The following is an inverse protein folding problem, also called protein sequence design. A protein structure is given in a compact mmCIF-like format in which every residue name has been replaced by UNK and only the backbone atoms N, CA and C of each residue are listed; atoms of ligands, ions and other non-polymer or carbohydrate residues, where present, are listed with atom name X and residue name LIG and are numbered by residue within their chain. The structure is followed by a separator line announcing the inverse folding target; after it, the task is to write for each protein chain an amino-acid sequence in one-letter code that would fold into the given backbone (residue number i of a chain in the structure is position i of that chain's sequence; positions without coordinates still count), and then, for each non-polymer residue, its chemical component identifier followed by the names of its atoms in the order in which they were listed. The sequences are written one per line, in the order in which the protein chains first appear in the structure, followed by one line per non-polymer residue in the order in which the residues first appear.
data_IF_350109033222
#
_entry.id   IF_350109033222
#
_cell.length_a   1.000
_cell.length_b   1.000
_cell.length_c   1.000
_cell.angle_alpha   90.00
_cell.angle_beta   90.00
_cell.angle_gamma   90.00
#
_symmetry.space_group_name_H-M   'P 1'
#
loop_
_entity.id
_entity.type
_entity.pdbx_description
1 polymer ?
#
# COMPACT_ATOMS: atom_id res chain seq x y z
N UNK A 1 -25.68 9.60 13.64
CA UNK A 1 -25.00 9.68 11.93
C UNK A 1 -23.77 10.74 12.11
N UNK A 2 -23.20 9.92 11.73
CA UNK A 2 -21.87 10.82 11.58
C UNK A 2 -21.66 12.03 10.31
N UNK A 3 -21.02 12.48 10.57
CA UNK A 3 -20.86 13.85 8.95
C UNK A 3 -20.11 12.94 8.07
N UNK A 4 -18.99 12.93 8.36
CA UNK A 4 -17.76 11.47 7.81
C UNK A 4 -17.60 10.35 8.83
N UNK A 5 -17.63 9.70 8.04
CA UNK A 5 -16.40 8.26 8.28
C UNK A 5 -15.40 8.34 7.26
N UNK A 6 -13.89 7.84 7.84
CA UNK A 6 -12.92 7.88 7.36
C UNK A 6 -12.59 6.26 7.49
N UNK A 7 -11.90 5.50 6.47
CA UNK A 7 -12.08 4.04 6.37
C UNK A 7 -10.54 3.71 6.39
N UNK A 8 -9.80 3.45 7.36
CA UNK A 8 -7.74 3.04 7.16
C UNK A 8 -7.48 4.28 8.05
N UNK A 9 -5.84 4.25 8.03
CA UNK A 9 -5.41 5.03 9.56
C UNK A 9 -3.61 4.97 8.78
N UNK A 10 -3.39 4.97 7.41
CA UNK A 10 -2.49 5.04 6.77
C UNK A 10 -2.39 5.86 6.22
N UNK A 11 -1.15 6.85 5.72
CA UNK A 11 -1.19 8.04 5.26
C UNK A 11 -2.23 9.09 4.47
N UNK A 12 -3.06 8.40 3.95
CA UNK A 12 -4.45 9.02 3.52
C UNK A 12 -5.25 9.07 4.30
N UNK A 13 -5.66 8.05 5.19
CA UNK A 13 -7.01 8.36 5.93
C UNK A 13 -6.43 9.32 7.40
N UNK A 14 -5.13 9.37 7.98
CA UNK A 14 -4.48 10.26 8.60
C UNK A 14 -4.42 11.75 8.32
N UNK A 15 -4.11 11.73 7.05
CA UNK A 15 -4.35 13.25 6.61
C UNK A 15 -5.31 13.69 6.38
N UNK A 16 -6.75 12.76 5.84
CA UNK A 16 -7.93 13.36 5.85
C UNK A 16 -8.48 13.28 6.77
N UNK A 17 -8.27 12.65 7.95
CA UNK A 17 -8.75 12.78 9.22
C UNK A 17 -8.40 14.27 9.77
N UNK A 18 -7.16 14.94 10.05
CA UNK A 18 -6.72 15.76 10.09
C UNK A 18 -7.32 16.71 9.45
N UNK A 19 -7.80 16.93 8.00
CA UNK A 19 -8.12 17.88 7.31
C UNK A 19 -9.47 17.72 7.60
N UNK A 20 -10.44 17.40 7.55
CA UNK A 20 -11.98 16.78 8.44
C UNK A 20 -12.11 17.71 9.59
N UNK A 21 -11.28 16.89 10.20
CA UNK A 21 -11.26 17.58 11.87
C UNK A 21 -10.63 18.99 12.13
N UNK A 22 -10.31 19.54 11.40
CA UNK A 22 -9.73 21.09 11.26
C UNK A 22 -11.04 21.89 10.67
N UNK A 23 -11.68 20.99 9.85
CA UNK A 23 -12.97 21.37 9.34
C UNK A 23 -14.05 21.80 10.25
N UNK A 24 -14.16 21.32 11.38
CA UNK A 24 -14.93 20.86 12.16
C UNK A 24 -16.46 19.97 11.77
N UNK A 25 -15.90 18.94 11.21
CA UNK A 25 -16.81 17.73 10.45
C UNK A 25 -16.61 16.45 11.47
N UNK A 26 -16.11 16.54 13.09
CA UNK A 26 -15.99 15.44 14.19
C UNK A 26 -15.93 13.83 13.61
N UNK A 27 -14.44 13.96 12.28
CA UNK A 27 -14.50 12.44 11.59
C UNK A 27 -14.23 11.51 12.37
N UNK A 28 -15.23 10.27 12.58
CA UNK A 28 -15.00 8.86 12.44
C UNK A 28 -13.91 7.98 11.69
N UNK A 29 -12.67 7.53 12.38
CA UNK A 29 -11.50 7.02 11.68
C UNK A 29 -11.53 5.35 12.70
N UNK A 30 -12.21 4.78 11.18
CA UNK A 30 -11.67 2.99 11.00
C UNK A 30 -10.76 2.91 11.30
N UNK A 31 -10.01 1.98 11.91
CA UNK A 31 -8.54 1.83 11.86
C UNK A 31 -8.06 0.49 11.06
N UNK A 32 -9.56 -0.71 11.01
CA UNK A 32 -9.01 -1.80 10.82
C UNK A 32 -8.11 -2.67 11.90
N UNK A 33 -8.18 -3.57 11.18
CA UNK A 33 -7.12 -4.69 12.25
C UNK A 33 -5.55 -4.24 12.03
N UNK A 34 -4.74 -3.69 10.99
CA UNK A 34 -3.61 -3.17 10.95
C UNK A 34 -3.53 -1.61 10.77
N UNK A 35 -3.85 -1.10 12.15
CA UNK A 35 -3.48 0.45 12.37
C UNK A 35 -2.15 0.89 11.80
N UNK A 36 -2.66 2.20 10.87
CA UNK A 36 -1.27 3.07 10.31
C UNK A 36 -1.01 2.18 9.17
N UNK A 37 -1.78 1.01 8.55
CA UNK A 37 -0.87 0.52 7.35
C UNK A 37 0.38 -0.09 7.67
N UNK A 38 0.99 0.47 5.86
CA UNK A 38 2.31 -0.56 5.67
C UNK A 38 3.40 0.07 6.12
N UNK A 39 3.33 1.58 6.56
CA UNK A 39 4.51 2.27 7.23
C UNK A 39 4.64 1.66 8.70
N UNK A 40 3.91 1.28 9.16
CA UNK A 40 3.56 -0.07 10.67
C UNK A 40 5.06 -0.65 10.43
N UNK A 41 4.96 -1.50 9.21
CA UNK A 41 5.56 -2.87 9.11
C UNK A 41 7.26 -2.40 8.56
N UNK A 42 7.47 -1.42 8.34
CA UNK A 42 8.93 -0.25 7.68
C UNK A 42 9.84 0.09 8.88
N UNK A 43 10.68 0.34 9.03
CA UNK A 43 12.31 1.06 9.58
C UNK A 43 11.99 2.27 9.33
N UNK A 44 12.97 3.03 8.90
CA UNK A 44 13.31 4.39 8.42
C UNK A 44 13.14 4.46 7.11
N UNK A 45 12.12 5.77 7.03
CA UNK A 45 11.45 6.47 6.04
C UNK A 45 12.07 7.58 5.72
N UNK A 46 13.00 7.72 4.92
CA UNK A 46 13.22 8.62 4.12
C UNK A 46 13.32 9.69 2.68
N UNK A 47 11.80 8.80 2.32
CA UNK A 47 11.42 9.69 1.00
C UNK A 47 10.00 10.45 1.55
N UNK A 48 9.85 10.80 2.83
CA UNK A 48 8.90 11.18 3.41
C UNK A 48 9.26 13.28 3.28
N UNK A 49 8.59 13.74 2.79
CA UNK A 49 9.13 15.45 3.12
C UNK A 49 9.57 15.76 4.17
N UNK A 50 9.87 16.64 5.07
CA UNK A 50 10.40 17.11 6.25
C UNK A 50 11.41 16.70 6.88
N UNK A 51 11.49 15.76 6.49
CA UNK A 51 12.53 14.93 7.65
C UNK A 51 13.98 14.40 7.03
N UNK A 52 15.12 15.23 7.08
CA UNK A 52 16.00 15.24 6.09
C UNK A 52 16.96 14.35 6.60
N UNK A 53 16.77 13.53 7.63
CA UNK A 53 17.23 12.32 8.70
C UNK A 53 16.65 11.23 8.39
N UNK A 54 15.17 11.43 8.17
CA UNK A 54 14.37 10.14 8.01
C UNK A 54 13.92 9.96 8.98
N UNK A 55 12.64 9.47 9.08
CA UNK A 55 11.72 9.23 10.33
C UNK A 55 11.72 8.11 10.18
N UNK A 56 11.94 7.18 11.61
CA UNK A 56 10.80 5.47 11.62
C UNK A 56 9.30 5.81 11.20
N UNK A 57 8.97 4.79 10.56
CA UNK A 57 7.64 4.50 10.11
C UNK A 57 6.58 4.57 10.73
N UNK A 58 6.62 3.85 12.42
CA UNK A 58 5.83 3.44 13.22
C UNK A 58 5.67 5.20 13.96
N UNK A 59 6.80 5.74 13.69
CA UNK A 59 6.71 7.34 14.28
C UNK A 59 6.05 8.29 13.54
N UNK A 60 6.36 8.01 12.15
CA UNK A 60 5.44 8.83 11.46
C UNK A 60 4.10 8.64 11.54
N UNK A 61 3.71 7.81 11.41
CA UNK A 61 1.95 7.49 11.82
C UNK A 61 1.77 7.73 13.01
N UNK A 62 2.42 7.68 14.48
CA UNK A 62 1.97 8.15 15.36
C UNK A 62 1.79 9.53 15.45
N UNK A 63 2.77 10.10 14.92
CA UNK A 63 2.71 11.78 14.96
C UNK A 63 1.71 12.15 13.92
N UNK A 64 1.26 11.42 13.18
CA UNK A 64 -0.21 11.88 12.47
C UNK A 64 -1.30 12.01 12.73
N UNK A 65 -1.32 10.71 13.90
CA UNK A 65 -2.65 10.35 14.77
C UNK A 65 -2.67 10.97 15.61
N UNK A 66 -1.10 11.57 16.80
CA UNK A 66 -1.96 12.59 17.35
C UNK A 66 -1.92 13.52 17.05
N UNK A 67 -1.84 14.40 15.75
CA UNK A 67 -1.77 15.68 15.14
C UNK A 67 -3.53 15.47 14.82
N UNK A 68 -3.97 14.32 13.82
CA UNK A 68 -5.42 14.30 13.86
C UNK A 68 -6.13 14.28 15.73
N UNK A 69 -5.95 13.42 16.72
CA UNK A 69 -6.69 13.85 17.75
C UNK A 69 -7.04 15.24 18.58
N UNK A 70 -5.56 15.55 18.32
CA UNK A 70 -4.98 17.62 18.66
C UNK A 70 -6.41 18.34 17.98
N UNK A 71 -7.38 17.97 16.92
CA UNK A 71 -8.00 19.01 15.88
C UNK A 71 -9.44 17.51 16.36
N UNK A 72 -9.97 16.84 16.97
CA UNK A 72 -10.97 16.51 17.62
C UNK A 72 -11.55 15.09 16.31
N UNK A 73 -10.43 14.53 15.90
CA UNK A 73 -11.04 13.32 14.79
C UNK A 73 -10.91 12.18 16.32
N UNK A 74 -12.06 10.93 15.89
CA UNK A 74 -12.65 9.98 16.73
C UNK A 74 -11.76 9.34 16.30
N UNK A 75 -10.95 7.79 16.90
CA UNK A 75 -10.66 6.72 16.09
C UNK A 75 -11.17 5.68 16.75
N UNK A 76 -11.51 4.56 16.21
CA UNK A 76 -11.87 3.46 16.98
C UNK A 76 -11.35 2.04 16.58
N UNK A 77 -10.98 1.30 17.01
CA UNK A 77 -9.97 -0.01 16.44
C UNK A 77 -11.26 -0.67 16.09
N UNK A 78 -11.26 -0.50 15.08
CA UNK A 78 -12.77 -1.70 14.43
C UNK A 78 -12.80 -1.73 12.97
N UNK A 79 -12.87 -2.70 12.42
CA UNK A 79 -12.99 -3.55 10.69
C UNK A 79 -14.14 -2.93 9.78
N UNK A 80 -14.49 -2.61 8.79
CA UNK A 80 -15.52 -2.33 8.05
C UNK A 80 -15.64 -3.80 7.26
N UNK A 81 -16.77 -4.59 7.76
CA UNK A 81 -17.44 -5.57 6.93
C UNK A 81 -18.10 -5.41 5.87
N UNK A 82 -18.75 -4.80 5.76
CA UNK A 82 -20.06 -3.90 4.75
C UNK A 82 -20.31 -2.47 4.18
N UNK A 83 -20.76 -2.30 3.58
CA UNK A 83 -21.08 -1.11 3.09
C UNK A 83 -22.27 -1.04 2.24
N UNK A 84 -23.52 -0.16 2.49
CA UNK A 84 -24.64 0.05 1.73
C UNK A 84 -24.79 1.04 1.55
N UNK A 85 -25.99 1.51 1.03
CA UNK A 85 -26.91 2.75 0.98
C UNK A 85 -27.47 2.72 0.74
N UNK A 86 -28.01 4.19 1.59
CA UNK A 86 -29.98 4.12 1.79
C UNK A 86 -30.24 5.41 1.28
N UNK A 87 -31.47 6.11 1.45
CA UNK A 87 -32.42 7.28 0.55
C UNK A 87 -31.24 8.53 1.35
N UNK A 88 -30.44 9.09 0.82
CA UNK A 88 -29.39 10.04 0.98
C UNK A 88 -28.03 9.81 2.04
N UNK A 89 -27.87 9.25 2.60
CA UNK A 89 -26.98 9.02 3.35
C UNK A 89 -26.00 7.68 3.14
N UNK A 90 -25.26 7.06 3.83
CA UNK A 90 -24.61 5.62 3.66
C UNK A 90 -24.28 5.14 5.01
N UNK A 91 -24.31 3.65 4.69
CA UNK A 91 -24.04 3.02 6.28
C UNK A 91 -22.88 2.09 6.12
N UNK A 92 -21.85 1.75 7.31
CA UNK A 92 -20.69 0.70 6.98
C UNK A 92 -21.43 -0.18 8.82
N UNK A 93 -21.30 -1.34 7.99
CA UNK A 93 -21.20 -2.64 8.73
C UNK A 93 -19.79 -2.85 9.71
N UNK A 94 -19.88 -2.61 11.32
CA UNK A 94 -18.94 -2.51 11.71
C UNK A 94 -19.23 -2.68 13.04
N UNK A 95 -18.33 -4.54 13.51
CA UNK A 95 -18.55 -5.05 14.81
C UNK A 95 -19.90 -5.70 15.06
N UNK A 96 -20.92 -5.69 13.73
CA UNK A 96 -22.12 -6.60 14.30
C UNK A 96 -23.05 -5.41 14.14
N UNK A 97 -23.30 -4.08 14.21
CA UNK A 97 -23.85 -2.82 14.11
C UNK A 97 -23.54 -2.36 12.52
N UNK A 98 -24.77 -1.28 12.00
CA UNK A 98 -24.64 -0.14 11.41
C UNK A 98 -24.47 1.06 11.80
N UNK A 99 -23.59 1.50 11.19
CA UNK A 99 -23.34 2.95 11.50
C UNK A 99 -23.80 3.86 10.44
N UNK A 100 -24.58 5.01 10.17
CA UNK A 100 -25.05 5.70 9.57
C UNK A 100 -24.11 7.44 9.42
N UNK A 101 -23.99 7.11 8.17
CA UNK A 101 -23.08 8.45 7.80
C UNK A 101 -23.45 9.56 6.29
N UNK A 102 -23.60 10.41 6.29
CA UNK A 102 -23.50 11.41 5.33
C UNK A 102 -22.66 11.10 4.33
N UNK A 103 -20.85 11.38 4.69
CA UNK A 103 -20.15 10.97 3.70
C UNK A 103 -19.00 9.77 4.24
N UNK A 104 -18.11 9.05 3.23
CA UNK A 104 -17.54 8.17 3.26
C UNK A 104 -16.08 8.49 2.56
N UNK A 105 -14.74 8.58 3.08
CA UNK A 105 -13.68 8.51 2.41
C UNK A 105 -12.87 7.40 2.75
N UNK A 106 -12.72 6.18 1.71
CA UNK A 106 -12.00 4.77 1.60
C UNK A 106 -10.81 5.26 1.64
N UNK A 107 -9.98 5.01 2.68
CA UNK A 107 -8.67 5.04 2.78
C UNK A 107 -7.73 3.64 3.06
N UNK A 108 -8.30 2.42 2.98
CA UNK A 108 -8.59 1.24 2.94
C UNK A 108 -6.70 0.70 2.61
N UNK A 109 -6.01 1.74 1.99
CA UNK A 109 -5.00 1.17 1.06
C UNK A 109 -5.17 -0.34 0.05
N UNK A 110 -4.22 -0.63 0.02
CA UNK A 110 -3.72 -2.33 -0.32
C UNK A 110 -2.66 -3.03 -0.17
N UNK A 111 -2.94 -4.51 0.32
CA UNK A 111 -2.18 -5.73 0.90
C UNK A 111 -0.87 -5.57 0.40
N UNK A 112 0.42 -5.86 -0.03
CA UNK A 112 1.25 -6.38 -0.71
C UNK A 112 0.95 -7.96 -1.26
N UNK A 113 1.40 -9.23 -2.17
CA UNK A 113 1.27 -10.26 -1.91
C UNK A 113 2.36 -10.65 -1.46
N UNK A 114 2.69 -12.04 -0.88
CA UNK A 114 3.73 -12.20 0.01
C UNK A 114 3.92 -14.04 -0.78
N UNK A 115 5.01 -14.59 -0.93
CA UNK A 115 5.11 -16.24 -0.86
C UNK A 115 4.20 -16.85 0.24
N UNK A 116 4.14 -16.10 1.61
CA UNK A 116 3.59 -17.22 2.57
C UNK A 116 4.24 -17.90 2.64
N UNK A 117 6.02 -18.10 2.68
CA UNK A 117 6.86 -18.97 3.15
C UNK A 117 7.02 -18.51 4.91
N UNK A 118 7.86 -19.33 5.72
CA UNK A 118 8.32 -19.26 6.69
C UNK A 118 9.32 -17.92 6.96
N UNK A 119 9.02 -17.28 8.37
CA UNK A 119 9.86 -16.05 8.87
C UNK A 119 9.49 -14.86 7.80
N UNK A 120 8.50 -14.93 6.96
CA UNK A 120 8.24 -14.01 6.09
C UNK A 120 7.64 -12.38 6.69
N UNK A 121 7.16 -12.58 7.82
CA UNK A 121 6.91 -11.41 8.89
C UNK A 121 8.12 -11.32 9.92
N UNK A 122 9.14 -11.66 10.04
CA UNK A 122 10.25 -11.24 11.13
C UNK A 122 11.19 -11.04 10.00
N UNK A 123 11.30 -11.39 8.56
CA UNK A 123 12.23 -10.68 7.60
C UNK A 123 12.00 -9.02 6.88
N UNK A 124 10.50 -8.82 7.08
CA UNK A 124 10.09 -7.63 6.70
C UNK A 124 10.71 -6.14 7.08
N UNK A 125 11.14 -5.30 6.46
CA UNK A 125 12.13 -4.50 7.03
C UNK A 125 13.63 -5.08 7.46
N UNK A 126 13.65 -6.44 7.22
CA UNK A 126 14.92 -6.61 7.49
C UNK A 126 15.83 -7.84 6.72
N UNK A 127 15.24 -7.16 4.93
CA UNK A 127 15.93 -7.54 3.69
C UNK A 127 14.94 -7.98 2.89
N UNK A 128 13.50 -7.92 4.02
CA UNK A 128 12.28 -8.45 2.65
C UNK A 128 11.60 -7.27 2.73
N UNK A 129 11.19 -6.78 1.50
CA UNK A 129 10.39 -5.73 1.31
C UNK A 129 9.48 -6.00 -0.06
N UNK A 130 8.48 -5.52 -0.14
CA UNK A 130 8.05 -4.92 -1.54
C UNK A 130 7.63 -3.59 -1.90
N UNK A 131 8.71 -2.26 -1.69
CA UNK A 131 8.90 -1.79 -2.66
C UNK A 131 10.23 -1.02 -2.58
N UNK A 132 10.55 -1.18 -3.91
CA UNK A 132 12.08 -0.62 -4.63
C UNK A 132 12.29 0.59 -4.35
N UNK A 133 11.40 1.59 -4.40
CA UNK A 133 11.60 2.88 -4.28
C UNK A 133 11.47 3.53 -3.17
N UNK A 134 11.00 2.15 -2.41
CA UNK A 134 11.09 3.14 -0.48
C UNK A 134 12.52 2.28 -0.26
N UNK A 135 13.15 1.12 -0.54
CA UNK A 135 14.27 0.49 0.70
C UNK A 135 15.33 0.56 -0.38
N UNK A 136 15.23 0.57 -1.86
CA UNK A 136 16.44 0.51 -2.60
C UNK A 136 17.48 1.05 -2.67
N UNK A 137 17.67 2.25 -2.04
CA UNK A 137 18.73 3.37 -1.37
C UNK A 137 19.68 2.25 -0.27
N UNK A 138 19.34 1.65 0.37
CA UNK A 138 19.94 0.87 1.53
C UNK A 138 20.58 0.03 1.30
N UNK A 139 20.78 -0.57 0.03
CA UNK A 139 21.14 -1.97 -0.50
C UNK A 139 22.33 -1.24 -1.50
N UNK A 140 23.25 -0.24 -1.79
CA UNK A 140 24.19 0.21 -2.47
C UNK A 140 25.31 -1.24 -2.34
N UNK A 141 25.80 -1.43 -3.87
CA UNK A 141 26.89 -1.98 -3.81
C UNK A 141 26.37 -3.61 -3.24
N UNK A 142 25.47 -3.76 -2.79
CA UNK A 142 25.32 -5.53 -2.32
C UNK A 142 24.24 -6.17 -3.66
N UNK A 143 24.27 -7.28 -3.43
CA UNK A 143 23.67 -8.25 -4.67
C UNK A 143 22.11 -7.99 -3.88
N UNK A 144 20.82 -7.71 -4.57
CA UNK A 144 19.36 -8.51 -4.46
C UNK A 144 18.90 -8.85 -5.46
N UNK A 145 17.86 -9.55 -5.24
CA UNK A 145 17.29 -9.78 -5.73
C UNK A 145 15.35 -9.52 -6.01
N UNK A 146 14.65 -9.53 -6.84
CA UNK A 146 13.53 -9.36 -7.39
C UNK A 146 12.48 -10.37 -7.81
N UNK A 147 11.56 -10.77 -7.26
CA UNK A 147 10.86 -12.02 -7.38
C UNK A 147 9.52 -11.43 -8.07
N UNK A 148 9.41 -11.57 -9.31
CA UNK A 148 8.15 -11.03 -9.89
C UNK A 148 8.19 -11.74 -11.47
N UNK A 149 7.40 -11.08 -12.61
CA UNK A 149 7.65 -11.45 -13.50
C UNK A 149 6.60 -10.31 -14.89
N UNK A 150 5.54 -9.40 -13.65
CA UNK A 150 5.26 -8.22 -14.46
C UNK A 150 5.88 -7.31 -14.67
N UNK A 151 4.79 -5.94 -14.95
CA UNK A 151 5.20 -4.58 -15.28
C UNK A 151 6.43 -3.94 -14.17
N UNK A 152 5.60 -4.13 -12.68
CA UNK A 152 6.44 -3.84 -11.14
C UNK A 152 7.07 -4.70 -11.31
N UNK A 153 7.25 -6.03 -11.61
CA UNK A 153 8.54 -6.38 -11.00
C UNK A 153 9.79 -5.86 -11.87
N UNK A 154 9.35 -5.62 -13.34
CA UNK A 154 10.47 -5.26 -14.42
C UNK A 154 11.03 -3.72 -14.22
N UNK A 155 9.93 -3.02 -13.93
CA UNK A 155 10.43 -1.58 -13.62
C UNK A 155 10.94 -1.22 -12.06
N UNK A 156 11.17 -2.33 -10.95
CA UNK A 156 11.72 -2.32 -9.82
C UNK A 156 13.17 -2.73 -10.14
N UNK A 157 13.35 -4.02 -10.78
CA UNK A 157 14.34 -4.66 -10.94
C UNK A 157 15.30 -3.10 -11.86
N UNK A 158 15.02 -2.72 -12.77
CA UNK A 158 15.51 -1.64 -13.55
C UNK A 158 15.86 -0.48 -12.77
N UNK A 159 14.84 0.14 -11.43
CA UNK A 159 15.00 1.04 -10.64
C UNK A 159 16.26 0.56 -9.31
N UNK A 160 16.50 -0.76 -8.80
CA UNK A 160 17.44 -1.33 -8.52
C UNK A 160 18.82 -1.41 -8.91
N UNK A 161 19.11 -1.45 -10.37
CA UNK A 161 20.61 -1.36 -11.05
C UNK A 161 20.90 -0.02 -10.76
N UNK A 162 20.36 1.22 -10.01
CA UNK A 162 21.11 2.17 -9.43
C UNK A 162 21.93 2.36 -8.39
N UNK A 163 21.64 1.09 -7.64
CA UNK A 163 21.84 0.80 -6.17
C UNK A 163 22.63 -0.29 -6.03
N UNK A 164 21.97 -1.61 -6.38
CA UNK A 164 22.61 -2.67 -6.33
C UNK A 164 23.66 -3.27 -7.01
N UNK A 165 24.54 -3.64 -6.36
CA UNK A 165 26.03 -4.49 -7.35
C UNK A 165 25.50 -5.63 -8.38
N UNK A 166 24.31 -6.39 -8.25
CA UNK A 166 23.57 -6.82 -9.19
C UNK A 166 21.69 -7.16 -8.67
N UNK A 167 21.12 -7.64 -9.53
CA UNK A 167 19.57 -7.63 -9.79
C UNK A 167 19.81 -8.82 -10.15
N UNK A 168 18.92 -10.23 -8.77
CA UNK A 168 18.50 -11.09 -9.85
C UNK A 168 16.77 -11.45 -10.17
N UNK A 169 16.26 -11.40 -11.25
CA UNK A 169 14.99 -11.52 -11.31
C UNK A 169 14.42 -13.09 -11.41
N UNK A 170 13.95 -13.31 -10.40
CA UNK A 170 13.48 -14.79 -10.29
C UNK A 170 12.05 -14.83 -10.98
N UNK A 171 12.05 -15.25 -12.18
CA UNK A 171 10.38 -16.08 -12.09
C UNK A 171 10.44 -17.53 -12.44
N UNK A 172 9.01 -18.15 -11.99
CA UNK A 172 8.94 -19.41 -11.93
C UNK A 172 8.41 -19.72 -13.51
N UNK A 173 9.06 -18.66 -14.57
CA UNK A 173 8.44 -19.39 -16.29
C UNK A 173 9.59 -19.08 -16.93
N UNK A 174 9.73 -19.51 -18.13
CA UNK A 174 10.75 -18.99 -18.81
C UNK A 174 10.71 -17.92 -19.81
N UNK A 175 9.61 -17.07 -19.61
CA UNK A 175 9.34 -15.52 -20.20
C UNK A 175 8.22 -14.69 -19.10
N UNK A 176 8.78 -13.24 -19.05
CA UNK A 176 8.34 -12.11 -18.28
C UNK A 176 6.97 -12.27 -19.04
N UNK A 177 6.17 -11.92 -17.95
CA UNK A 177 4.50 -11.26 -18.55
C UNK A 177 4.54 -10.01 -18.69
N UNK A 178 5.32 -8.80 -18.28
CA UNK A 178 5.72 -7.57 -18.83
C UNK A 178 5.35 -7.48 -19.53
N UNK A 179 4.85 -5.83 -20.41
CA UNK A 179 4.90 -5.32 -21.70
C UNK A 179 6.38 -5.30 -22.79
N UNK A 180 6.61 -6.12 -23.74
CA UNK A 180 7.64 -5.87 -24.39
C UNK A 180 8.64 -5.17 -24.46
N UNK A 181 8.03 -3.42 -24.41
CA UNK A 181 9.07 -2.39 -23.74
C UNK A 181 10.20 -2.79 -22.87
N UNK A 182 9.33 -3.39 -21.36
CA UNK A 182 9.65 -3.13 -20.19
C UNK A 182 10.80 -4.35 -20.13
N UNK A 183 10.47 -5.60 -20.95
CA UNK A 183 10.81 -6.95 -21.26
C UNK A 183 12.36 -6.25 -21.50
N UNK A 184 12.35 -5.69 -22.77
CA UNK A 184 13.92 -5.31 -23.41
C UNK A 184 14.20 -4.70 -22.57
N UNK A 185 14.04 -3.32 -22.27
CA UNK A 185 14.41 -2.78 -20.93
C UNK A 185 15.42 -3.15 -19.45
N UNK A 186 14.20 -4.29 -19.16
CA UNK A 186 14.90 -5.30 -17.96
C UNK A 186 16.27 -6.11 -18.60
N UNK A 187 15.96 -6.45 -19.39
CA UNK A 187 16.87 -7.69 -20.27
C UNK A 187 18.25 -6.98 -20.56
N UNK A 188 18.57 -6.12 -20.87
CA UNK A 188 19.52 -4.73 -21.79
C UNK A 188 19.91 -4.14 -20.42
N UNK A 189 19.64 -4.67 -19.34
CA UNK A 189 20.64 -4.05 -18.05
C UNK A 189 21.80 -4.83 -17.91
N UNK A 190 22.72 -4.23 -18.02
CA UNK A 190 23.94 -5.56 -17.64
C UNK A 190 24.41 -5.69 -16.36
N UNK A 191 23.51 -5.49 -15.33
CA UNK A 191 23.25 -5.95 -13.83
C UNK A 191 21.88 -6.37 -13.84
N UNK A 192 20.84 -6.59 -14.51
CA UNK A 192 20.00 -7.61 -14.48
C UNK A 192 20.53 -9.18 -14.69
N UNK A 193 20.29 -9.89 -13.92
CA UNK A 193 19.90 -11.73 -14.22
C UNK A 193 19.07 -12.00 -14.23
N UNK A 194 18.51 -12.58 -14.35
CA UNK A 194 17.25 -13.26 -15.16
C UNK A 194 17.59 -14.91 -14.52
N UNK A 195 16.77 -15.10 -13.48
CA UNK A 195 16.49 -16.57 -12.77
C UNK A 195 15.14 -17.30 -13.27
N UNK A 196 15.37 -17.93 -14.64
CA UNK A 196 14.07 -18.67 -15.15
C UNK A 196 13.64 -19.46 -14.49
N UNK A 197 12.49 -20.14 -14.43
CA UNK A 197 11.61 -21.51 -14.41
C UNK A 197 12.57 -21.69 -12.52
N UNK A 198 12.52 -20.65 -11.82
CA UNK A 198 12.56 -20.65 -10.31
C UNK A 198 11.57 -20.11 -9.70
N UNK A 199 11.44 -20.62 -8.58
CA UNK A 199 10.79 -19.99 -7.07
C UNK A 199 11.40 -20.04 -5.65
N UNK A 200 11.56 -19.15 -5.00
CA UNK A 200 11.99 -19.07 -3.72
C UNK A 200 11.58 -20.21 -3.00
N UNK A 201 11.98 -20.72 -2.32
CA UNK A 201 11.23 -21.80 -1.26
C UNK A 201 11.76 -21.83 0.01
N UNK A 202 12.54 -20.89 0.27
CA UNK A 202 12.50 -20.54 1.57
C UNK A 202 13.76 -19.35 2.00
N UNK A 203 13.81 -18.41 2.98
CA UNK A 203 14.38 -16.95 3.39
C UNK A 203 16.09 -17.30 4.15
N UNK A 204 16.67 -17.33 4.10
CA UNK A 204 17.91 -17.51 4.78
C UNK A 204 18.15 -16.07 5.36
N UNK A 205 18.27 -16.27 6.92
CA UNK A 205 18.42 -15.13 7.69
C UNK A 205 20.24 -15.67 8.65
N UNK A 206 20.57 -14.71 8.39
CA UNK A 206 21.71 -14.25 9.35
C UNK A 206 21.34 -14.63 11.45
N UNK A 207 22.43 -15.23 12.34
CA UNK A 207 22.02 -14.79 13.66
C UNK A 207 21.12 -13.44 14.10
N UNK A 208 21.42 -12.67 13.48
CA UNK A 208 21.57 -11.60 13.99
C UNK A 208 19.47 -10.98 13.66
N UNK A 209 19.34 -11.88 12.02
CA UNK A 209 17.83 -11.91 12.45
C UNK A 209 17.74 -11.11 10.73
N UNK A 210 18.92 -10.77 10.19
CA UNK A 210 18.97 -9.71 8.80
C UNK A 210 18.76 -10.78 7.44
N UNK A 211 18.06 -10.87 6.22
CA UNK A 211 18.35 -11.60 5.70
C UNK A 211 20.07 -11.70 4.57
N UNK A 212 20.00 -12.80 4.50
CA UNK A 212 21.36 -13.24 3.87
C UNK A 212 21.31 -14.09 2.28
N UNK A 213 20.19 -14.96 2.08
CA UNK A 213 19.86 -15.21 0.83
C UNK A 213 18.61 -15.69 0.93
N UNK A 214 18.59 -16.58 -0.04
CA UNK A 214 17.20 -17.41 -0.45
C UNK A 214 17.43 -18.83 -1.34
N UNK A 215 16.92 -19.84 -0.86
CA UNK A 215 16.54 -20.90 -1.56
C UNK A 215 15.90 -21.26 -2.61
N UNK A 216 16.27 -21.50 -3.76
CA UNK A 216 15.69 -21.67 -5.20
C UNK A 216 15.67 -23.30 -5.40
N UNK A 217 14.37 -22.95 -6.24
CA UNK A 217 14.25 -24.15 -6.88
C UNK A 217 13.81 -24.38 -8.54
N UNK A 218 14.37 -24.65 -8.61
CA UNK A 218 14.03 -24.86 -10.55
C UNK A 218 13.00 -25.85 -10.79
N UNK A 219 11.84 -25.28 -11.34
CA UNK A 219 10.57 -25.91 -10.80
C UNK A 219 10.86 -27.08 -12.55
N UNK A 220 11.31 -26.74 -13.44
CA UNK A 220 11.55 -27.61 -14.56
C UNK A 220 12.49 -28.72 -14.07
N UNK A 221 13.42 -28.41 -13.83
CA UNK A 221 14.68 -29.72 -12.97
C UNK A 221 14.40 -30.08 -11.98
N UNK A 222 13.44 -29.72 -11.05
CA UNK A 222 13.92 -29.74 -9.78
C UNK A 222 15.50 -29.71 -9.06
N UNK A 223 15.94 -29.52 -9.54
CA UNK A 223 17.28 -28.75 -9.01
C UNK A 223 16.98 -27.39 -7.95
N UNK A 224 17.72 -28.14 -6.50
CA UNK A 224 18.06 -27.28 -5.34
C UNK A 224 18.48 -26.43 -5.34
N UNK A 225 18.92 -25.12 -5.28
CA UNK A 225 20.25 -24.28 -5.51
C UNK A 225 20.61 -23.03 -3.98
N UNK A 226 21.05 -22.30 -3.74
CA UNK A 226 21.45 -21.09 -2.99
C UNK A 226 21.63 -19.79 -4.18
N UNK A 227 20.71 -19.08 -2.99
CA UNK A 227 21.24 -17.58 -3.84
C UNK A 227 21.64 -16.54 -2.71
N UNK A 228 22.99 -16.36 -2.34
CA UNK A 228 23.18 -14.89 -1.73
C UNK A 228 22.88 -13.60 -1.87
N UNK A 229 22.20 -13.26 -1.00
CA UNK A 229 21.40 -11.44 -1.65
C UNK A 229 21.31 -11.02 -0.30
N UNK A 230 21.37 -9.20 -0.08
CA UNK A 230 20.69 -9.23 1.36
C UNK A 230 19.65 -8.54 0.99
N UNK A 231 18.83 -8.56 -0.19
CA UNK A 231 17.52 -8.22 -0.19
C UNK A 231 16.51 -8.58 -0.86
N UNK A 232 15.83 -9.27 -0.51
CA UNK A 232 14.25 -9.60 -1.85
C UNK A 232 13.38 -8.65 -1.76
N UNK A 233 12.97 -8.59 -2.85
CA UNK A 233 11.79 -7.47 -3.63
C UNK A 233 10.85 -8.43 -3.88
N UNK A 234 9.64 -8.09 -3.17
CA UNK A 234 8.21 -9.24 -3.69
C UNK A 234 7.30 -8.33 -4.73
N UNK A 235 7.74 -8.68 -6.06
CA UNK A 235 7.31 -7.67 -7.07
C UNK A 235 5.73 -8.81 -7.51
N UNK A 236 5.18 -9.15 -6.77
CA UNK A 236 3.99 -10.27 -7.30
C UNK A 236 2.60 -9.86 -7.18
N UNK A 237 2.41 -8.61 -7.36
CA UNK A 237 1.14 -7.70 -7.34
C UNK A 237 0.62 -7.11 -5.97
N UNK A 238 0.25 -6.38 -5.62
CA UNK A 238 -0.81 -5.89 -4.48
C UNK A 238 -2.71 -5.97 -4.81
N UNK A 239 -3.05 -6.47 -3.24
CA UNK A 239 -4.27 -6.66 -3.42
C UNK A 239 -5.61 -5.18 -2.89
N UNK A 240 -5.63 -4.30 -3.58
CA UNK A 240 -6.73 -3.78 -2.90
C UNK A 240 -7.52 -3.65 -1.93
N UNK A 241 -7.81 -3.23 -0.58
CA UNK A 241 -8.43 -3.62 0.80
C UNK A 241 -9.72 -3.32 -0.08
N UNK A 242 -10.68 -3.61 -0.45
CA UNK A 242 -12.04 -2.98 -1.48
C UNK A 242 -13.04 -4.22 -0.91
N UNK A 243 -12.86 -4.98 -0.47
CA UNK A 243 -14.30 -6.43 0.05
C UNK A 243 -15.32 -6.23 0.44
N UNK A 244 -15.38 -4.99 1.06
CA UNK A 244 -16.54 -4.58 1.63
C UNK A 244 -17.43 -3.63 0.83
N UNK A 245 -16.66 -3.14 -0.14
CA UNK A 245 -16.86 -2.19 -1.52
C UNK A 245 -17.61 -2.89 -2.83
N UNK A 246 -17.57 -4.28 -2.64
CA UNK A 246 -17.66 -5.02 -3.69
C UNK A 246 -19.19 -4.71 -4.03
N UNK A 247 -19.49 -4.72 -5.47
CA UNK A 247 -20.48 -4.50 -6.35
C UNK A 247 -21.22 -3.50 -5.63
N UNK A 248 -20.89 -2.21 -4.87
CA UNK A 248 -21.75 -1.42 -4.22
C UNK A 248 -20.95 -0.30 -5.34
N UNK A 249 -19.95 0.07 -5.40
CA UNK A 249 -18.94 1.03 -5.64
C UNK A 249 -17.98 0.62 -7.24
N UNK A 250 -17.68 1.60 -7.99
CA UNK A 250 -17.46 0.78 -9.74
C UNK A 250 -15.74 0.87 -9.10
N UNK A 251 -15.03 -0.61 -9.36
CA UNK A 251 -14.06 -0.65 -9.28
C UNK A 251 -13.12 -1.46 -11.04
N UNK A 252 -11.36 -1.11 -11.11
CA UNK A 252 -11.22 -1.75 -12.43
C UNK A 252 -11.29 -3.69 -12.18
N UNK A 253 -10.36 -4.07 -13.19
CA UNK A 253 -10.47 -5.53 -12.90
C UNK A 253 -9.86 -5.89 -12.17
N UNK A 254 -8.94 -5.23 -11.60
CA UNK A 254 -7.96 -6.36 -10.48
C UNK A 254 -8.62 -5.28 -8.84
N UNK A 255 -9.26 -4.75 -8.91
CA UNK A 255 -10.36 -4.42 -7.84
C UNK A 255 -10.03 -3.09 -6.58
N UNK A 256 -9.35 -2.33 -7.67
CA UNK A 256 -8.98 -1.06 -7.41
C UNK A 256 -10.20 0.01 -7.64
N UNK A 257 -10.43 0.77 -6.83
CA UNK A 257 -11.62 2.18 -6.83
C UNK A 257 -11.12 2.93 -8.26
N UNK A 258 -12.53 2.98 -8.62
CA UNK A 258 -12.45 3.75 -9.84
C UNK A 258 -12.75 5.09 -9.15
N UNK A 259 -12.38 6.66 -9.55
CA UNK A 259 -12.41 7.68 -9.48
C UNK A 259 -12.96 8.24 -10.61
N UNK A 260 -13.69 9.26 -10.84
CA UNK A 260 -14.52 10.09 -11.77
C UNK A 260 -13.80 11.24 -11.57
N UNK A 261 -14.06 11.99 -10.94
CA UNK A 261 -12.97 13.33 -10.54
C UNK A 261 -12.26 13.55 -9.49
N UNK A 262 -11.12 13.72 -9.20
CA UNK A 262 -10.28 13.81 -8.37
C UNK A 262 -10.56 12.96 -7.15
N UNK A 263 -10.70 12.92 -6.20
CA UNK A 263 -11.23 11.91 -5.20
C UNK A 263 -12.30 11.01 -5.59
N UNK A 264 -13.24 12.14 -5.94
CA UNK A 264 -14.88 11.12 -6.17
C UNK A 264 -14.97 9.81 -6.94
N UNK A 265 -15.50 9.14 -6.14
CA UNK A 265 -16.00 7.46 -6.73
C UNK A 265 -17.31 7.90 -7.41
N UNK A 266 -17.97 6.02 -8.10
CA UNK A 266 -19.14 6.06 -8.60
C UNK A 266 -20.21 6.92 -7.65
N UNK A 267 -20.32 6.70 -6.26
CA UNK A 267 -21.23 7.36 -5.23
C UNK A 267 -20.69 8.61 -4.97
N UNK A 268 -21.62 9.74 -4.99
CA UNK A 268 -21.84 11.37 -4.55
C UNK A 268 -21.29 11.15 -3.09
N UNK A 269 -20.60 11.92 -2.78
CA UNK A 269 -20.03 12.27 -1.07
C UNK A 269 -19.32 10.80 -0.62
N UNK A 270 -18.52 9.95 -1.64
CA UNK A 270 -18.08 8.87 -1.26
C UNK A 270 -16.48 9.13 -2.11
N UNK A 271 -15.75 9.23 -1.36
CA UNK A 271 -14.47 9.58 -1.67
C UNK A 271 -13.63 8.35 -1.49
N UNK A 272 -12.25 8.51 -2.11
CA UNK A 272 -11.28 7.28 -2.42
C UNK A 272 -9.38 7.89 -2.06
N UNK A 273 -8.86 7.21 -1.31
CA UNK A 273 -8.06 8.47 -1.72
C UNK A 273 -6.59 7.07 -1.15
N UNK A 274 -4.96 7.35 -1.64
CA UNK A 274 -4.48 6.46 -1.48
C UNK A 274 -4.47 5.00 -2.52
N UNK A 275 -3.68 3.71 -1.62
CA UNK A 275 -3.80 3.15 -2.71
C UNK A 275 -4.39 2.14 -3.00
N UNK A 276 -5.59 2.31 -2.24
CA UNK A 276 -7.14 1.52 -2.52
C UNK A 276 -7.44 2.14 -3.70
N UNK A 277 -6.94 3.37 -4.45
CA UNK A 277 -7.35 3.56 -5.93
C UNK A 277 -6.32 4.27 -6.80
N UNK A 278 -5.05 3.43 -6.10
CA UNK A 278 -3.44 4.00 -6.92
C UNK A 278 -2.65 3.16 -7.07
N UNK A 279 -3.16 2.16 -8.30
CA UNK A 279 -2.11 0.63 -8.28
C UNK A 279 -0.99 1.55 -8.69
N UNK A 280 -0.36 2.82 -9.07
CA UNK A 280 0.62 3.22 -9.84
C UNK A 280 2.19 3.72 -8.41
N UNK A 281 1.35 4.50 -7.93
CA UNK A 281 2.46 5.39 -7.12
C UNK A 281 2.56 4.60 -6.09
N UNK A 282 1.43 4.41 -5.07
CA UNK A 282 1.96 3.93 -3.96
C UNK A 282 2.86 4.13 -2.84
N UNK A 283 2.69 5.64 -2.83
CA UNK A 283 3.79 6.45 -1.79
C UNK A 283 3.31 6.96 -0.71
N UNK A 284 3.65 6.81 0.61
CA UNK A 284 3.40 7.51 1.62
C UNK A 284 2.60 8.98 1.67
N UNK A 285 3.75 9.65 0.27
CA UNK A 285 3.33 11.30 0.25
C UNK A 285 2.34 11.62 -0.86
N UNK A 286 1.81 10.50 -1.60
CA UNK A 286 0.80 10.44 -2.89
C UNK A 286 -0.58 10.06 -2.13
N UNK A 287 -0.26 9.26 -1.25
CA UNK A 287 -1.27 8.89 -0.63
C UNK A 287 -2.01 10.05 0.77
N UNK A 288 -1.43 10.42 1.15
CA UNK A 288 -1.36 11.83 1.72
C UNK A 288 -1.65 13.15 1.22
N UNK A 289 -1.27 13.49 0.11
CA UNK A 289 -1.95 14.31 -0.95
C UNK A 289 -2.93 14.31 -1.53
N UNK A 290 -3.38 12.53 -2.02
CA UNK A 290 -4.76 12.32 -2.12
C UNK A 290 -5.75 12.64 -1.02
N UNK A 291 -5.76 12.10 0.49
CA UNK A 291 -6.31 12.04 1.78
C UNK A 291 -6.31 13.40 2.12
N UNK A 292 -5.87 14.74 1.82
CA UNK A 292 -6.13 15.90 2.12
C UNK A 292 -6.63 16.85 0.66
N UNK A 293 -6.78 15.83 -0.39
CA UNK A 293 -7.67 15.94 -1.57
C UNK A 293 -9.39 15.65 -1.01
N UNK A 294 -9.14 14.46 -0.58
CA UNK A 294 -10.65 13.69 -0.07
C UNK A 294 -11.54 14.48 0.96
N UNK A 295 -10.71 15.25 1.32
CA UNK A 295 -11.46 15.64 2.67
C UNK A 295 -11.57 16.90 2.38
N UNK A 296 -10.87 18.22 1.50
CA UNK A 296 -11.69 18.85 0.62
C UNK A 296 -13.07 18.94 0.04
N UNK A 297 -12.67 17.51 -0.54
CA UNK A 297 -13.96 17.68 -1.57
C UNK A 297 -15.19 16.99 -1.05
N UNK A 298 -14.75 15.95 0.43
CA UNK A 298 -15.98 15.79 1.77
C UNK A 298 -16.54 16.98 2.50
N UNK A 299 -15.87 18.07 3.02
CA UNK A 299 -16.17 19.70 3.40
C UNK A 299 -17.17 20.40 2.29
N UNK A 300 -16.65 19.96 1.32
CA UNK A 300 -17.69 20.98 -0.01
C UNK A 300 -18.87 20.31 -0.10
N UNK A 301 -18.99 18.72 -0.64
CA UNK A 301 -19.94 18.03 -0.23
C UNK A 301 -20.62 18.28 0.77
N UNK A 302 -20.69 18.13 2.13
CA UNK A 302 -21.48 18.39 3.09
C UNK A 302 -21.83 19.75 3.17
N UNK A 303 -21.59 20.57 2.70
CA UNK A 303 -21.68 22.34 3.05
C UNK A 303 -22.71 22.40 1.66
N UNK A 304 -22.73 21.80 0.19
CA UNK A 304 -24.07 21.47 -0.15
C UNK A 304 -24.67 20.94 -0.05
N UNK A 305 -25.22 19.69 0.64
CA UNK A 305 -25.88 19.30 1.22
C UNK A 305 -26.72 20.21 2.66
N UNK A 306 -26.01 20.52 3.43
CA UNK A 306 -26.27 21.58 4.36
C UNK A 306 -27.53 23.05 3.72
N UNK A 307 -26.95 23.28 2.65
CA UNK A 307 -27.31 24.23 1.90
C UNK A 307 -28.35 23.70 1.50
N UNK A 308 -28.96 22.86 0.77
CA UNK A 308 -30.21 22.55 0.50
C UNK A 308 -31.32 21.89 1.03
N UNK A 309 -31.00 21.86 2.40
CA UNK A 309 -31.73 21.78 3.80
C UNK A 309 -31.69 20.29 4.02
N UNK A 310 -31.04 19.27 3.60
CA UNK A 310 -30.48 17.98 4.27
C UNK A 310 -30.18 17.70 4.78
#
# INVERSE_FOLDING_TARGET
MEKVIIVGTGCAGLTAAIYTARANLSPLVLEGHEPGGQLTSTTLVENYPGFPEGIDGPQLIMNMHRQAEKFGAEFRYAEVEGFDTKDGYYRLYVDGEWIDTQSVIIASGASAKWLGLEHECKLKGHGLTSCATCDGAFYRGVPVCVIGGGDTATEEAIFLTRFASQVYLIHRRDQLRATKIMVERALSQPKIVPVWNTIVTRYLADPTGELEGVELLNVQTGEASTLAVKCVFVAIAHTPNTGPFKGKIDMDSNGYLLKKRGTQTSLPGVFAAGDVADPFYRQAITAAGQGCAAAMEAERYLAELESLGH
#
